data_IF_713062290407
#
_entry.id   IF_713062290407
#
_cell.length_a   1.000
_cell.length_b   1.000
_cell.length_c   1.000
_cell.angle_alpha   90.00
_cell.angle_beta   90.00
_cell.angle_gamma   90.00
#
_symmetry.space_group_name_H-M   'P 1'
#
loop_
_entity.id
_entity.type
_entity.pdbx_description
1 polymer ?
#
# COMPACT_ATOMS: atom_id res chain seq x y z
N UNK A 1 7.93 -0.74 15.10
CA UNK A 1 8.79 -1.76 14.62
C UNK A 1 10.54 -0.98 14.97
N UNK A 2 10.63 0.30 14.49
CA UNK A 2 12.24 1.07 14.80
C UNK A 2 12.65 0.79 16.21
N UNK A 3 11.42 1.43 16.92
CA UNK A 3 11.30 1.58 18.87
C UNK A 3 11.55 0.31 19.74
N UNK A 4 11.56 -0.99 18.53
CA UNK A 4 10.95 -2.20 19.21
C UNK A 4 12.01 -2.74 18.68
N UNK A 5 12.95 -2.41 17.66
CA UNK A 5 14.01 -2.98 17.60
C UNK A 5 13.58 -3.95 16.48
N UNK A 6 12.74 -3.88 15.84
CA UNK A 6 12.22 -4.99 15.04
C UNK A 6 12.11 -4.24 13.50
N UNK A 7 12.94 -4.85 12.39
CA UNK A 7 12.41 -4.68 11.01
C UNK A 7 11.49 -4.61 10.87
N UNK A 8 10.87 -3.15 10.24
CA UNK A 8 9.43 -2.62 10.41
C UNK A 8 8.62 -3.43 8.69
N UNK A 9 7.74 -3.29 9.37
CA UNK A 9 6.58 -4.29 8.26
C UNK A 9 6.76 -3.84 7.15
N UNK A 10 7.01 -2.54 6.48
CA UNK A 10 7.46 -2.01 5.25
C UNK A 10 8.23 -1.99 4.25
N UNK A 11 9.33 -2.60 5.16
CA UNK A 11 10.44 -3.67 4.36
C UNK A 11 10.40 -5.34 4.19
N UNK A 12 9.20 -5.79 5.28
CA UNK A 12 9.16 -7.19 5.12
C UNK A 12 8.02 -7.26 4.01
N UNK A 13 6.98 -6.43 3.72
CA UNK A 13 5.56 -6.94 3.09
C UNK A 13 5.71 -5.81 2.00
N UNK A 14 6.15 -6.38 0.86
CA UNK A 14 6.47 -5.15 -0.04
C UNK A 14 5.11 -5.01 -0.72
N UNK A 15 3.85 -5.41 -0.15
CA UNK A 15 2.18 -4.81 -0.53
C UNK A 15 1.77 -3.87 0.26
N UNK A 16 2.75 -3.31 1.41
CA UNK A 16 2.45 -2.23 2.49
C UNK A 16 3.16 -1.27 1.59
N UNK A 17 3.99 -1.00 1.07
CA UNK A 17 4.99 0.04 -0.01
C UNK A 17 3.60 0.41 -1.10
N UNK A 18 3.47 -0.86 -1.97
CA UNK A 18 2.84 -1.04 -3.14
C UNK A 18 1.56 0.04 -3.21
N UNK A 19 0.68 -0.77 -2.17
CA UNK A 19 -0.49 0.17 -1.59
C UNK A 19 -0.54 1.31 -1.31
N UNK A 20 0.37 1.79 -0.33
CA UNK A 20 0.86 3.46 -0.05
C UNK A 20 0.80 3.98 -1.69
N UNK A 21 1.85 3.42 -2.59
CA UNK A 21 2.33 4.51 -3.56
C UNK A 21 0.94 4.33 -4.83
N UNK A 22 0.46 3.38 -4.73
CA UNK A 22 -1.25 2.80 -5.77
C UNK A 22 -1.92 4.32 -5.00
N UNK A 23 -2.31 4.39 -3.73
CA UNK A 23 -3.45 5.61 -3.04
C UNK A 23 -2.65 6.92 -3.29
N UNK A 24 -1.08 7.04 -3.59
CA UNK A 24 -0.90 8.10 -3.51
C UNK A 24 -1.14 8.49 -4.64
N UNK A 25 -0.83 7.21 -6.21
CA UNK A 25 -1.16 8.27 -7.33
C UNK A 25 -2.91 8.31 -8.02
N UNK A 26 -3.56 7.45 -7.25
CA UNK A 26 -4.69 7.10 -7.13
C UNK A 26 -5.43 8.73 -6.73
N UNK A 27 -5.01 9.15 -5.54
CA UNK A 27 -4.76 10.67 -4.62
C UNK A 27 -4.80 11.70 -6.24
N UNK A 28 -3.58 11.64 -6.67
CA UNK A 28 -2.86 12.26 -7.47
C UNK A 28 -4.28 12.94 -8.91
N UNK A 29 -4.58 11.84 -8.92
CA UNK A 29 -5.45 11.50 -10.50
C UNK A 29 -6.78 11.84 -9.29
N UNK A 30 -7.24 12.00 -8.33
CA UNK A 30 -8.07 12.63 -8.38
C UNK A 30 -7.80 14.37 -8.36
N UNK A 31 -6.96 14.86 -7.64
CA UNK A 31 -6.79 16.25 -7.66
C UNK A 31 -6.54 16.61 -9.00
N UNK A 32 -6.75 15.67 -10.03
CA UNK A 32 -6.59 16.82 -11.21
C UNK A 32 -8.33 16.43 -12.07
N UNK A 33 -9.15 15.56 -10.91
CA UNK A 33 -10.71 16.11 -11.26
C UNK A 33 -11.57 16.69 -10.70
N UNK A 34 -12.65 17.56 -11.08
CA UNK A 34 -13.49 18.35 -10.58
C UNK A 34 -13.72 18.15 -8.91
N UNK A 35 -13.51 16.93 -8.70
CA UNK A 35 -14.16 16.56 -7.37
C UNK A 35 -13.03 17.29 -6.23
N UNK A 36 -14.31 17.42 -5.32
CA UNK A 36 -14.09 18.58 -4.06
C UNK A 36 -12.99 17.47 -3.21
N UNK A 37 -12.26 17.73 -2.32
CA UNK A 37 -11.24 17.43 -1.63
C UNK A 37 -11.27 16.28 -0.94
N UNK A 38 -12.40 16.73 0.18
CA UNK A 38 -13.24 15.74 1.01
C UNK A 38 -13.04 14.27 0.58
N UNK A 39 -14.35 14.15 -0.32
CA UNK A 39 -14.85 12.91 -1.13
C UNK A 39 -13.73 12.48 -1.69
N UNK A 40 -13.07 12.92 -1.74
CA UNK A 40 -11.13 12.49 -2.65
C UNK A 40 -10.66 11.77 -1.56
N UNK A 41 -10.46 12.42 -0.96
CA UNK A 41 -9.53 12.20 0.76
C UNK A 41 -10.36 10.84 1.02
N UNK A 42 -11.56 10.46 0.90
CA UNK A 42 -12.31 9.60 1.74
C UNK A 42 -12.36 8.39 0.74
N UNK A 43 -12.29 8.28 -0.41
CA UNK A 43 -12.22 7.70 -1.64
C UNK A 43 -10.77 6.72 -1.78
N UNK A 44 -9.45 8.19 -1.70
CA UNK A 44 -8.04 7.74 -1.69
C UNK A 44 -7.57 6.43 0.26
N UNK A 45 -8.63 7.20 1.34
CA UNK A 45 -8.57 6.12 2.04
C UNK A 45 -9.23 4.82 2.12
N UNK A 46 -10.47 4.96 1.61
CA UNK A 46 -11.12 3.91 1.72
C UNK A 46 -10.50 2.72 0.77
N UNK A 47 -9.87 3.19 -0.57
CA UNK A 47 -9.19 2.23 -1.28
C UNK A 47 -7.70 1.78 -0.86
N UNK A 48 -7.21 2.26 -0.35
CA UNK A 48 -5.64 2.08 0.28
C UNK A 48 -6.06 1.07 1.75
N UNK A 49 -7.19 1.40 2.78
CA UNK A 49 -7.66 0.70 3.77
C UNK A 49 -8.06 -0.87 2.87
N UNK A 50 -9.18 -0.57 1.71
CA UNK A 50 -9.82 -1.90 1.39
C UNK A 50 -8.62 -2.80 0.54
N UNK A 51 -7.42 -2.42 -0.20
CA UNK A 51 -6.13 -2.79 -0.69
C UNK A 51 -5.51 -3.36 0.72
N UNK A 52 -4.86 -3.19 1.58
CA UNK A 52 -5.00 -3.77 2.70
C UNK A 52 -5.32 -4.89 2.98
N UNK A 53 -6.75 -4.57 3.36
CA UNK A 53 -7.38 -5.49 4.14
C UNK A 53 -7.64 -6.68 3.29
N UNK A 54 -7.96 -6.87 1.49
CA UNK A 54 -7.21 -7.80 0.78
C UNK A 54 -6.29 -8.54 0.73
N UNK A 55 -4.89 -7.99 0.98
CA UNK A 55 -3.35 -8.22 0.91
C UNK A 55 -3.30 -9.22 2.23
N UNK A 56 -4.18 -8.74 3.51
CA UNK A 56 -4.09 -9.79 4.49
C UNK A 56 -5.03 -11.17 4.31
N UNK A 57 -6.00 -10.77 4.19
CA UNK A 57 -6.73 -11.42 4.17
C UNK A 57 -6.28 -12.58 2.87
N UNK A 58 -6.14 -12.54 1.70
CA UNK A 58 -5.42 -13.06 0.87
C UNK A 58 -4.31 -13.14 0.69
N UNK A 59 -3.18 -13.19 2.25
CA UNK A 59 -1.69 -13.22 2.13
C UNK A 59 -1.34 -13.09 0.92
N UNK A 60 -1.40 -12.01 0.37
CA UNK A 60 -0.82 -11.72 -1.01
C UNK A 60 0.41 -11.27 -0.67
N UNK A 61 1.12 -11.76 -1.32
CA UNK A 61 2.72 -11.56 -1.14
C UNK A 61 3.35 -11.07 -2.78
N UNK A 62 4.22 -10.45 -2.94
CA UNK A 62 5.47 -10.37 -4.16
C UNK A 62 6.10 -11.42 -4.28
N UNK A 63 6.12 -12.07 -5.31
CA UNK A 63 7.09 -13.18 -5.99
C UNK A 63 8.43 -12.77 -5.03
N UNK A 64 8.70 -13.71 -3.83
CA UNK A 64 9.99 -13.35 -3.51
C UNK A 64 11.30 -13.76 -5.14
N UNK A 65 12.16 -12.31 -4.75
CA UNK A 65 13.02 -12.66 -5.91
C UNK A 65 14.33 -13.85 -5.51
N UNK A 66 14.33 -15.02 -5.47
CA UNK A 66 14.45 -15.79 -5.00
C UNK A 66 16.04 -16.52 -5.75
N UNK A 67 17.05 -15.58 -5.34
CA UNK A 67 18.41 -15.88 -5.80
C UNK A 67 18.72 -17.57 -6.02
N UNK A 68 19.05 -17.76 -7.37
CA UNK A 68 19.95 -19.50 -7.11
C UNK A 68 20.80 -19.75 -6.62
N UNK A 69 20.49 -20.65 -5.53
CA UNK A 69 21.70 -20.94 -4.85
C UNK A 69 22.00 -21.73 -5.74
N UNK A 70 23.88 -21.23 -5.92
CA UNK A 70 24.67 -22.05 -6.34
C UNK A 70 25.57 -22.96 -5.15
#
# INVERSE_FOLDING_TARGET
DVLLNKIPLIFQKEIYATACIFGGVLYFILLNTPVPNIPSDLVCIAAVVVVRLLAVRNNWSLPDIARPKE
#
